data_IF_345450220095
#
_entry.id   IF_345450220095
#
_cell.length_a   1.000
_cell.length_b   1.000
_cell.length_c   1.000
_cell.angle_alpha   90.00
_cell.angle_beta   90.00
_cell.angle_gamma   90.00
#
_symmetry.space_group_name_H-M   'P 1'
#
loop_
_entity.id
_entity.type
_entity.pdbx_description
1 polymer ?
#
# COMPACT_ATOMS: atom_id res chain seq x y z
N UNK A 1 3.37 -6.93 19.21
CA UNK A 1 3.51 -4.88 18.89
C UNK A 1 3.23 -4.66 20.41
N UNK A 2 4.01 -4.01 21.15
CA UNK A 2 3.83 -3.83 22.66
C UNK A 2 2.09 -2.53 22.71
N UNK A 3 1.61 -2.69 23.69
CA UNK A 3 0.17 -1.83 23.97
C UNK A 3 0.29 -0.30 23.96
N UNK A 4 1.84 -0.05 24.26
CA UNK A 4 1.65 1.43 24.43
C UNK A 4 2.37 2.18 22.97
N UNK A 5 2.91 1.58 21.77
CA UNK A 5 3.46 1.43 20.74
C UNK A 5 1.69 2.09 19.75
N UNK A 6 0.74 0.74 20.36
CA UNK A 6 -0.78 1.14 19.97
C UNK A 6 -0.92 2.22 20.01
N UNK A 7 -1.00 2.58 21.87
CA UNK A 7 -1.49 4.29 21.66
C UNK A 7 -1.23 5.25 21.47
N UNK A 8 0.40 5.03 21.22
CA UNK A 8 0.52 6.56 20.04
C UNK A 8 0.52 6.21 18.96
N UNK A 9 0.36 5.47 18.24
CA UNK A 9 0.09 5.23 17.03
C UNK A 9 -1.77 5.84 17.02
N UNK A 10 -2.70 6.06 17.83
CA UNK A 10 -3.58 6.43 17.88
C UNK A 10 -3.95 7.88 18.53
N UNK A 11 -2.98 8.07 19.26
CA UNK A 11 -2.69 9.49 19.69
C UNK A 11 -1.98 10.36 18.42
N UNK A 12 -1.12 10.28 17.09
CA UNK A 12 -0.94 10.54 16.22
C UNK A 12 -2.06 10.82 15.41
N UNK A 13 -2.58 9.60 15.06
CA UNK A 13 -3.68 9.39 14.10
C UNK A 13 -5.07 10.98 14.53
N UNK A 14 -5.03 11.05 15.91
CA UNK A 14 -6.01 11.47 16.34
C UNK A 14 -5.66 12.95 15.59
N UNK A 15 -4.07 13.65 15.52
CA UNK A 15 -3.59 14.98 15.47
C UNK A 15 -3.00 15.33 16.98
N UNK A 16 -2.83 14.85 18.10
CA UNK A 16 -2.32 14.94 19.07
C UNK A 16 -0.68 15.22 19.15
N UNK A 17 -0.28 14.66 17.83
CA UNK A 17 1.57 14.87 17.91
C UNK A 17 1.71 15.51 16.58
N UNK A 18 2.28 17.16 15.78
CA UNK A 18 2.80 17.14 14.20
C UNK A 18 2.13 15.86 13.10
N UNK A 19 0.79 16.08 12.93
CA UNK A 19 0.09 15.65 12.01
C UNK A 19 1.23 15.41 10.48
N UNK A 20 1.60 14.28 10.35
CA UNK A 20 2.00 14.00 8.97
C UNK A 20 0.80 13.45 8.61
N UNK A 21 0.66 14.42 7.20
CA UNK A 21 -0.48 14.12 6.74
C UNK A 21 -0.58 12.86 6.06
N UNK A 22 -1.10 11.81 6.42
CA UNK A 22 -0.79 10.44 5.83
C UNK A 22 -2.24 10.13 4.69
N UNK A 23 -1.73 10.69 3.56
CA UNK A 23 -2.51 10.07 2.56
C UNK A 23 -2.58 8.56 1.84
N UNK A 24 -3.87 7.60 1.88
CA UNK A 24 -3.78 6.72 1.22
C UNK A 24 -3.76 7.00 -0.46
N UNK A 25 -2.89 5.95 -0.59
CA UNK A 25 -2.55 6.50 -2.34
C UNK A 25 -2.50 5.27 -3.18
N UNK A 26 -3.50 4.41 -3.91
CA UNK A 26 -3.18 3.72 -4.77
C UNK A 26 -2.34 3.68 -5.88
N UNK A 27 -1.42 2.76 -6.39
CA UNK A 27 -0.67 2.65 -7.59
C UNK A 27 -1.05 1.10 -8.24
N UNK A 28 -0.93 1.36 -9.72
CA UNK A 28 -1.33 0.83 -10.34
C UNK A 28 -0.89 0.28 -11.69
N UNK A 29 -0.37 -0.88 -11.66
CA UNK A 29 1.04 -1.06 -13.19
C UNK A 29 0.94 -2.59 -13.25
N UNK A 30 1.74 -2.84 -14.16
CA UNK A 30 2.46 -4.25 -14.79
C UNK A 30 3.33 -4.79 -14.60
N UNK A 31 3.73 -5.91 -14.09
CA UNK A 31 4.82 -6.90 -14.08
C UNK A 31 5.26 -7.12 -15.27
N UNK A 32 6.38 -8.37 -15.39
CA UNK A 32 7.00 -8.99 -16.35
C UNK A 32 6.01 -9.87 -16.57
N UNK A 33 5.88 -9.69 -17.86
CA UNK A 33 4.91 -11.27 -18.60
C UNK A 33 3.54 -10.82 -17.94
N UNK A 34 3.38 -9.15 -18.31
CA UNK A 34 1.91 -8.42 -18.18
C UNK A 34 0.83 -8.45 -17.15
N UNK A 35 1.65 -9.35 -16.17
CA UNK A 35 1.06 -9.24 -15.05
C UNK A 35 0.26 -8.04 -14.39
N UNK A 36 -0.91 -8.50 -13.95
CA UNK A 36 -1.66 -7.03 -13.44
C UNK A 36 -1.14 -6.89 -11.49
N UNK A 37 -0.98 -5.60 -11.24
CA UNK A 37 -0.47 -5.53 -10.24
C UNK A 37 -0.62 -4.21 -9.18
N UNK A 38 -1.34 -4.08 -7.78
CA UNK A 38 -2.44 -3.37 -7.53
C UNK A 38 -1.44 -2.72 -6.34
N UNK A 39 -0.61 -2.00 -5.75
CA UNK A 39 -0.27 -1.38 -4.63
C UNK A 39 -1.05 -0.13 -3.79
N UNK A 40 -1.70 -1.07 -2.94
CA UNK A 40 -2.33 0.09 -1.22
C UNK A 40 -1.32 0.58 -0.78
N UNK A 41 -0.81 1.91 -0.64
CA UNK A 41 -0.04 3.14 0.36
C UNK A 41 -0.78 3.84 1.36
N UNK A 42 0.20 4.23 2.38
CA UNK A 42 0.00 5.41 2.84
C UNK A 42 1.49 6.13 3.00
N UNK A 43 1.01 7.22 2.36
CA UNK A 43 2.56 8.59 2.95
C UNK A 43 2.30 9.49 3.13
N UNK A 44 3.20 10.54 3.50
CA UNK A 44 3.07 11.74 3.70
C UNK A 44 3.63 12.98 2.46
N UNK A 45 3.72 11.96 1.49
CA UNK A 45 4.73 12.57 0.02
C UNK A 45 4.41 11.71 -0.75
N UNK A 46 3.20 11.90 -1.79
CA UNK A 46 3.17 11.16 -3.11
C UNK A 46 3.64 11.09 -3.83
N UNK A 47 5.00 12.24 -4.24
CA UNK A 47 5.88 12.46 -5.18
C UNK A 47 6.97 11.54 -5.06
N UNK A 48 6.83 11.66 -4.11
CA UNK A 48 8.57 10.32 -3.21
C UNK A 48 7.97 9.01 -3.44
N UNK A 49 6.59 8.67 -3.10
CA UNK A 49 6.23 7.27 -3.35
C UNK A 49 6.07 6.86 -4.57
N UNK A 50 5.57 7.55 -5.57
CA UNK A 50 5.48 7.51 -6.72
C UNK A 50 6.89 7.16 -7.60
N UNK A 51 7.97 7.96 -7.34
CA UNK A 51 9.33 7.90 -7.89
C UNK A 51 9.40 6.26 -7.19
N UNK A 52 9.80 6.21 -6.15
CA UNK A 52 10.07 4.73 -5.59
C UNK A 52 9.29 3.36 -6.38
N UNK A 53 7.58 3.97 -5.73
CA UNK A 53 7.13 2.63 -7.07
C UNK A 53 7.69 2.39 -8.45
N UNK A 54 7.28 3.58 -9.22
CA UNK A 54 7.73 3.77 -10.32
C UNK A 54 9.07 2.86 -10.46
N UNK A 55 10.65 3.12 -9.78
CA UNK A 55 11.70 2.82 -10.30
C UNK A 55 11.49 1.33 -9.30
N UNK A 56 10.83 0.84 -8.77
CA UNK A 56 10.81 -0.59 -8.32
C UNK A 56 10.34 -1.19 -9.37
N UNK A 57 8.78 -0.85 -10.06
CA UNK A 57 8.20 -1.97 -11.40
C UNK A 57 9.83 -1.86 -12.22
N UNK A 58 10.12 -0.65 -12.78
CA UNK A 58 11.39 -0.76 -13.89
C UNK A 58 12.73 -1.29 -13.59
N UNK A 59 12.79 -1.38 -12.50
CA UNK A 59 14.34 -2.39 -11.96
C UNK A 59 13.70 -4.25 -11.93
N UNK A 60 12.21 -4.21 -12.00
CA UNK A 60 11.76 -5.77 -12.19
C UNK A 60 11.25 -6.01 -13.32
N UNK A 61 11.36 -5.03 -14.67
CA UNK A 61 11.14 -5.21 -15.88
C UNK A 61 9.56 -5.01 -16.34
N UNK A 62 9.03 -4.08 -15.03
CA UNK A 62 7.36 -3.79 -15.05
C UNK A 62 6.90 -2.41 -15.54
N UNK A 63 6.15 -1.63 -15.74
CA UNK A 63 6.24 -0.42 -15.71
C UNK A 63 5.04 -0.23 -15.13
N UNK A 64 4.78 0.98 -14.59
CA UNK A 64 3.71 1.95 -13.83
C UNK A 64 2.61 2.51 -14.67
N UNK A 65 1.69 2.07 -14.36
CA UNK A 65 0.23 2.45 -15.53
C UNK A 65 -0.48 3.22 -14.66
N UNK A 66 -1.69 3.83 -15.59
CA UNK A 66 -2.87 4.75 -14.88
C UNK A 66 -3.61 4.26 -13.93
N UNK A 67 -3.81 5.23 -13.11
CA UNK A 67 -4.96 4.62 -12.59
C UNK A 67 -6.40 4.36 -13.47
N UNK A 68 -6.59 3.28 -12.55
CA UNK A 68 -7.77 2.39 -13.53
C UNK A 68 -7.45 1.62 -14.74
N UNK A 69 -6.24 1.50 -14.68
CA UNK A 69 -5.41 0.48 -15.88
C UNK A 69 -5.67 -1.27 -15.41
N UNK A 70 -5.64 -1.63 -14.34
CA UNK A 70 -5.99 -2.78 -13.68
C UNK A 70 -7.03 -3.01 -12.30
N UNK A 71 -7.47 -1.76 -12.11
CA UNK A 71 -8.55 -1.99 -11.22
C UNK A 71 -9.47 -2.59 -11.39
N UNK A 72 -10.01 -2.89 -12.48
CA UNK A 72 -11.47 -3.60 -12.86
C UNK A 72 -10.99 -5.31 -12.84
N UNK A 73 -10.01 -5.79 -12.84
CA UNK A 73 -9.09 -7.07 -12.56
C UNK A 73 -9.52 -7.37 -11.26
N UNK A 74 -9.16 -6.23 -9.96
CA UNK A 74 -9.92 -6.93 -8.44
C UNK A 74 -10.56 -6.05 -8.42
N UNK A 75 -11.02 -6.94 -7.44
CA UNK A 75 -12.00 -6.86 -6.08
C UNK A 75 -12.52 -6.71 -4.76
N UNK A 76 -12.62 -5.98 -4.24
CA UNK A 76 -12.13 -5.89 -2.69
C UNK A 76 -12.91 -6.48 -2.02
N UNK A 77 -12.27 -7.47 -1.31
CA UNK A 77 -12.73 -9.09 -0.78
C UNK A 77 -12.60 -8.67 0.56
N UNK A 78 -12.94 -9.39 1.29
CA UNK A 78 -12.88 -9.69 2.75
C UNK A 78 -11.67 -10.66 3.14
N UNK A 79 -10.33 -10.31 3.45
CA UNK A 79 -9.75 -11.97 3.85
C UNK A 79 -9.59 -12.19 5.15
N UNK A 80 -10.12 -13.10 6.08
CA UNK A 80 -9.51 -13.68 7.15
C UNK A 80 -8.75 -15.13 7.04
N UNK A 81 -7.72 -14.86 7.61
CA UNK A 81 -6.95 -16.24 7.61
C UNK A 81 -6.99 -16.77 9.04
N UNK A 82 -7.09 -18.06 9.19
CA UNK A 82 -7.22 -18.35 10.30
C UNK A 82 -6.14 -20.18 10.52
N UNK A 83 -5.52 -19.53 11.67
CA UNK A 83 -4.08 -19.99 12.15
C UNK A 83 -4.53 -22.02 12.38
N UNK A 84 -4.60 -23.04 11.92
CA UNK A 84 -5.02 -24.08 12.68
C UNK A 84 -3.69 -24.94 13.33
N UNK A 85 -3.54 -24.14 14.57
CA UNK A 85 -2.23 -24.73 15.38
C UNK A 85 -2.76 -26.76 15.56
N UNK A 86 -2.27 -27.34 15.09
CA UNK A 86 -2.71 -29.05 15.19
C UNK A 86 -1.50 -29.46 16.42
N UNK A 87 -1.43 -29.95 17.55
CA UNK A 87 -1.09 -30.21 18.81
C UNK A 87 0.65 -30.99 18.11
#
# INVERSE_FOLDING_TARGET
MNKDTIERAIQRGAGGLEGENLEEVSFEGYGPGGIAIMVESMTDNNNRTVAEVRHAFTKSGGNLGTNGSVSYLFEKRSYQCFFWSRY
#
